data_IF_730021478302
#
_entry.id   IF_730021478302
#
_cell.length_a   1.000
_cell.length_b   1.000
_cell.length_c   1.000
_cell.angle_alpha   90.00
_cell.angle_beta   90.00
_cell.angle_gamma   90.00
#
_symmetry.space_group_name_H-M   'P 1'
#
loop_
_entity.id
_entity.type
_entity.pdbx_description
1 polymer ?
#
# COMPACT_ATOMS: atom_id res chain seq x y z
N UNK A 1 39.83 34.17 -11.06
CA UNK A 1 39.13 32.83 -10.75
C UNK A 1 37.64 32.80 -11.32
N UNK A 2 37.54 31.37 -12.15
CA UNK A 2 36.33 31.33 -12.66
C UNK A 2 35.69 30.18 -12.08
N UNK A 3 34.79 30.59 -11.20
CA UNK A 3 33.41 29.43 -11.01
C UNK A 3 32.89 28.76 -11.84
N UNK A 4 33.26 27.87 -12.51
CA UNK A 4 32.46 26.94 -13.12
C UNK A 4 31.41 26.70 -12.12
N UNK A 5 30.13 26.37 -12.56
CA UNK A 5 29.04 26.29 -11.94
C UNK A 5 28.85 24.59 -12.46
N UNK A 6 28.05 23.60 -11.57
CA UNK A 6 27.86 22.41 -11.17
C UNK A 6 27.12 21.87 -12.34
N UNK A 7 27.71 21.19 -13.39
CA UNK A 7 26.44 20.72 -14.49
C UNK A 7 25.76 19.40 -14.18
N UNK A 8 24.15 19.71 -13.91
CA UNK A 8 23.63 18.91 -13.55
C UNK A 8 23.70 17.36 -13.94
N UNK A 9 23.74 16.07 -13.39
CA UNK A 9 24.14 15.07 -13.80
C UNK A 9 22.87 14.68 -14.36
N UNK A 10 22.76 14.38 -15.95
CA UNK A 10 21.72 13.86 -16.63
C UNK A 10 21.87 12.22 -15.89
N UNK A 11 20.83 11.80 -15.49
CA UNK A 11 20.92 10.38 -15.57
C UNK A 11 20.72 9.40 -16.66
N UNK A 12 21.63 8.87 -16.59
CA UNK A 12 22.31 7.74 -18.04
C UNK A 12 21.13 7.82 -18.77
N UNK A 13 21.19 7.82 -20.13
CA UNK A 13 19.74 7.75 -21.15
C UNK A 13 19.37 6.02 -20.90
N UNK A 14 20.26 5.06 -20.33
CA UNK A 14 19.95 3.51 -19.94
C UNK A 14 19.36 3.35 -19.02
N UNK A 15 19.10 4.11 -18.12
CA UNK A 15 18.55 4.06 -17.18
C UNK A 15 17.24 4.75 -16.87
N UNK A 16 16.97 6.01 -17.63
CA UNK A 16 15.51 6.04 -18.24
C UNK A 16 14.69 5.40 -19.07
N UNK A 17 15.55 4.89 -19.44
CA UNK A 17 14.71 3.37 -20.73
C UNK A 17 13.98 2.60 -19.90
N UNK A 18 15.52 1.43 -19.14
CA UNK A 18 15.01 0.48 -18.28
C UNK A 18 13.84 1.43 -17.18
N UNK A 19 13.61 1.98 -16.63
CA UNK A 19 12.77 2.86 -15.66
C UNK A 19 11.45 3.04 -16.49
N UNK A 20 11.50 3.28 -17.82
CA UNK A 20 10.13 3.45 -18.45
C UNK A 20 9.72 1.96 -18.98
N UNK A 21 10.51 1.03 -19.28
CA UNK A 21 10.29 -0.31 -19.53
C UNK A 21 9.42 -1.17 -18.07
N UNK A 22 9.78 -0.87 -17.17
CA UNK A 22 9.60 -1.40 -15.63
C UNK A 22 8.10 -0.78 -15.90
N UNK A 23 7.65 0.65 -15.66
CA UNK A 23 6.80 1.31 -15.73
C UNK A 23 5.70 0.53 -16.71
N UNK A 24 6.24 0.63 -18.03
CA UNK A 24 5.37 -0.51 -18.78
C UNK A 24 4.94 -1.79 -18.59
N UNK A 25 5.55 -2.32 -18.26
CA UNK A 25 5.48 -3.82 -18.02
C UNK A 25 4.36 -4.08 -16.53
N UNK A 26 4.89 -2.91 -15.77
CA UNK A 26 4.21 -3.04 -14.14
C UNK A 26 2.50 -2.85 -14.63
N UNK A 27 2.00 -1.31 -15.91
CA UNK A 27 0.52 -0.80 -16.02
C UNK A 27 -0.13 -2.21 -16.98
N UNK A 28 0.76 -3.05 -18.02
CA UNK A 28 -0.09 -3.94 -18.29
C UNK A 28 -0.38 -5.02 -17.33
N UNK A 29 0.39 -4.97 -16.41
CA UNK A 29 0.47 -6.47 -15.68
C UNK A 29 -0.78 -6.18 -14.74
N UNK A 30 -1.18 -4.61 -14.16
CA UNK A 30 -2.05 -4.05 -13.41
C UNK A 30 -3.00 -4.44 -14.06
N UNK A 31 -3.50 -3.64 -15.45
CA UNK A 31 -4.58 -4.26 -16.27
C UNK A 31 -4.87 -5.63 -16.42
N UNK A 32 -4.02 -6.33 -17.08
CA UNK A 32 -4.18 -7.60 -17.25
C UNK A 32 -5.14 -8.38 -15.72
N UNK A 33 -4.26 -8.19 -14.69
CA UNK A 33 -4.98 -8.82 -13.25
C UNK A 33 -6.29 -8.18 -12.97
N UNK A 34 -6.57 -6.91 -13.31
CA UNK A 34 -7.65 -6.11 -13.16
C UNK A 34 -8.91 -6.98 -14.08
N UNK A 35 -8.62 -7.52 -15.16
CA UNK A 35 -9.42 -8.23 -16.00
C UNK A 35 -9.89 -9.29 -15.39
N UNK A 36 -8.72 -10.35 -15.77
CA UNK A 36 -8.93 -11.70 -15.16
C UNK A 36 -8.08 -12.52 -14.28
N UNK A 37 -7.92 -11.39 -13.21
CA UNK A 37 -6.95 -12.12 -11.52
C UNK A 37 -5.56 -12.37 -11.95
N UNK A 38 -5.00 -12.48 -11.10
CA UNK A 38 -3.43 -12.56 -10.89
C UNK A 38 -2.86 -14.21 -10.92
N UNK A 39 -4.11 -14.85 -11.30
CA UNK A 39 -3.94 -16.67 -11.23
C UNK A 39 -4.04 -16.94 -13.09
N UNK A 40 -4.70 -15.75 -13.49
CA UNK A 40 -4.62 -16.14 -14.91
C UNK A 40 -3.84 -15.49 -15.72
N UNK A 41 -3.32 -14.61 -15.65
CA UNK A 41 -2.11 -14.09 -15.89
C UNK A 41 -0.78 -14.29 -16.36
N UNK A 42 -0.40 -14.61 -17.66
CA UNK A 42 1.12 -15.19 -18.22
C UNK A 42 2.01 -14.00 -18.92
N UNK A 43 3.13 -14.42 -18.37
CA UNK A 43 4.09 -13.91 -18.88
C UNK A 43 4.26 -13.67 -19.94
N UNK A 44 3.90 -14.33 -20.98
CA UNK A 44 4.19 -14.13 -22.24
C UNK A 44 2.94 -13.21 -23.10
N UNK A 45 1.94 -13.18 -22.53
CA UNK A 45 0.91 -12.39 -22.66
C UNK A 45 1.16 -10.46 -22.26
N UNK A 46 2.15 -10.81 -20.93
CA UNK A 46 2.90 -9.56 -20.53
C UNK A 46 3.46 -9.02 -21.33
N UNK A 47 4.25 -9.94 -22.04
CA UNK A 47 5.46 -9.44 -23.01
C UNK A 47 4.49 -8.84 -24.04
N UNK A 48 3.80 -9.50 -24.67
CA UNK A 48 3.27 -9.30 -26.12
C UNK A 48 2.15 -7.75 -25.48
N UNK A 49 1.57 -7.48 -24.55
CA UNK A 49 0.79 -6.75 -24.81
C UNK A 49 2.13 -5.45 -24.39
N UNK A 50 2.93 -5.71 -23.43
CA UNK A 50 3.63 -4.31 -23.42
C UNK A 50 4.81 -4.25 -24.48
N UNK A 51 4.45 -4.70 -25.73
CA UNK A 51 5.72 -4.83 -26.64
C UNK A 51 6.99 -5.03 -26.55
N UNK A 52 7.58 -5.87 -25.72
CA UNK A 52 8.67 -6.27 -25.51
C UNK A 52 8.62 -8.21 -25.80
N UNK A 53 9.84 -8.47 -26.19
CA UNK A 53 9.98 -9.85 -26.46
C UNK A 53 10.27 -10.40 -24.86
N UNK A 54 9.90 -11.54 -24.80
CA UNK A 54 9.55 -12.26 -23.47
C UNK A 54 11.18 -12.59 -22.73
N UNK A 55 12.01 -12.87 -23.66
CA UNK A 55 13.52 -12.63 -23.23
C UNK A 55 13.96 -11.81 -22.38
N UNK A 56 13.38 -10.52 -23.03
CA UNK A 56 13.27 -9.14 -21.98
C UNK A 56 13.06 -9.10 -21.05
N UNK A 57 11.22 -9.43 -21.35
CA UNK A 57 10.74 -9.41 -19.90
C UNK A 57 11.40 -10.43 -18.86
N UNK A 58 12.08 -11.29 -18.81
CA UNK A 58 12.61 -12.05 -18.08
C UNK A 58 13.76 -11.37 -17.37
N UNK A 59 14.13 -10.26 -17.83
CA UNK A 59 15.37 -9.72 -17.52
C UNK A 59 15.04 -8.56 -16.11
N UNK A 60 13.88 -8.06 -16.28
CA UNK A 60 13.09 -7.46 -14.95
C UNK A 60 12.40 -8.16 -14.58
N UNK A 61 11.88 -8.88 -14.75
CA UNK A 61 10.71 -9.95 -13.47
C UNK A 61 11.20 -11.22 -13.96
N UNK A 62 11.70 -12.34 -13.12
CA UNK A 62 12.00 -13.72 -13.31
C UNK A 62 10.86 -14.73 -13.60
N UNK A 63 10.08 -14.19 -12.46
CA UNK A 63 8.60 -14.89 -12.86
C UNK A 63 7.16 -13.73 -12.36
N UNK A 64 6.13 -14.35 -12.82
CA UNK A 64 5.13 -13.67 -12.60
C UNK A 64 4.68 -12.79 -10.85
N UNK A 65 5.35 -13.47 -10.01
CA UNK A 65 5.38 -13.16 -8.62
C UNK A 65 6.53 -12.28 -8.39
N UNK A 66 7.00 -11.90 -9.23
CA UNK A 66 8.26 -10.54 -9.06
C UNK A 66 7.07 -9.55 -9.42
N UNK A 67 6.55 -9.73 -10.43
CA UNK A 67 5.85 -8.03 -11.20
C UNK A 67 4.71 -7.98 -9.69
N UNK A 68 3.82 -9.53 -9.20
CA UNK A 68 2.85 -8.65 -8.33
C UNK A 68 3.72 -8.34 -6.73
N UNK A 69 4.50 -9.07 -6.48
CA UNK A 69 5.63 -7.83 -5.29
C UNK A 69 5.44 -6.72 -5.73
N UNK A 70 6.01 -6.29 -6.92
CA UNK A 70 6.47 -5.08 -7.59
C UNK A 70 5.44 -4.08 -7.24
N UNK A 71 4.40 -4.67 -7.51
CA UNK A 71 2.76 -3.83 -7.85
C UNK A 71 2.28 -4.06 -6.09
N UNK A 72 2.36 -4.82 -5.13
CA UNK A 72 2.36 -4.52 -3.47
C UNK A 72 2.83 -3.84 -3.56
N UNK A 73 4.15 -3.70 -3.52
CA UNK A 73 5.09 -2.10 -2.96
C UNK A 73 4.79 -1.01 -3.56
N UNK A 74 3.83 -0.97 -5.04
CA UNK A 74 4.08 0.34 -4.98
C UNK A 74 2.33 0.52 -4.73
N UNK A 75 1.67 -0.07 -4.24
CA UNK A 75 0.07 0.05 -3.50
C UNK A 75 0.62 0.53 -2.73
N UNK A 76 1.37 0.01 -1.96
CA UNK A 76 1.42 0.37 -0.33
C UNK A 76 1.89 1.37 -0.08
N UNK A 77 3.24 1.91 -0.90
CA UNK A 77 3.61 2.97 -0.89
C UNK A 77 3.17 4.47 -0.89
N UNK A 78 1.93 4.35 -2.40
CA UNK A 78 0.72 5.24 -2.75
C UNK A 78 0.17 4.95 -1.26
N UNK A 79 -0.37 3.98 -0.57
CA UNK A 79 -1.68 3.90 0.32
C UNK A 79 -0.49 4.66 1.28
N UNK A 80 0.84 4.86 1.83
CA UNK A 80 1.02 5.22 2.89
C UNK A 80 1.54 6.60 2.78
N UNK A 81 1.79 7.16 1.33
CA UNK A 81 1.80 8.69 1.11
C UNK A 81 0.78 9.38 1.81
N UNK A 82 -0.33 8.56 1.43
CA UNK A 82 -2.17 9.32 1.46
C UNK A 82 -2.41 9.36 2.87
N UNK A 83 -1.89 8.04 4.20
CA UNK A 83 -1.86 8.04 5.04
C UNK A 83 -1.35 9.05 6.01
N UNK A 84 0.11 9.57 5.57
CA UNK A 84 0.77 10.48 5.60
C UNK A 84 0.48 11.74 6.31
N UNK A 85 -0.28 11.99 4.43
CA UNK A 85 -0.83 13.97 4.11
C UNK A 85 -2.18 13.69 4.86
N UNK A 86 -2.86 12.82 4.93
CA UNK A 86 -4.25 12.45 5.79
C UNK A 86 -3.79 13.27 7.53
N UNK A 87 -3.19 12.09 7.82
CA UNK A 87 -2.76 12.13 9.11
C UNK A 87 -2.00 13.71 9.98
N UNK A 88 -1.08 14.27 9.25
CA UNK A 88 -0.37 15.51 8.80
C UNK A 88 -1.79 16.72 9.44
N UNK A 89 -2.97 15.83 8.77
CA UNK A 89 -4.22 17.38 9.27
C UNK A 89 -4.63 17.24 10.65
N UNK A 90 -4.14 16.18 11.63
CA UNK A 90 -4.44 15.94 12.57
C UNK A 90 -3.85 17.03 13.43
N UNK A 91 -4.76 18.07 14.51
CA UNK A 91 -4.15 19.08 15.26
C UNK A 91 -4.49 18.61 16.89
N UNK A 92 -4.98 18.03 17.08
CA UNK A 92 -5.65 16.81 18.36
C UNK A 92 -6.47 15.97 18.22
N UNK A 93 -6.83 15.47 19.12
CA UNK A 93 -7.09 13.72 19.48
C UNK A 93 -8.57 14.29 18.86
N UNK A 94 -9.64 15.16 18.89
CA UNK A 94 -10.83 14.92 17.88
C UNK A 94 -10.63 15.08 16.73
N UNK A 95 -9.05 15.91 15.92
CA UNK A 95 -9.04 15.74 14.83
C UNK A 95 -8.25 14.43 14.38
N UNK A 96 -7.69 13.89 15.08
CA UNK A 96 -7.35 12.91 14.90
C UNK A 96 -8.34 11.46 14.76
N UNK A 97 -9.27 11.61 15.53
CA UNK A 97 -10.29 10.57 15.12
C UNK A 97 -11.16 10.85 13.94
N UNK A 98 -11.47 12.22 13.63
CA UNK A 98 -12.10 12.46 12.04
C UNK A 98 -11.09 11.98 10.82
N UNK A 99 -10.08 12.66 11.14
CA UNK A 99 -8.95 11.86 10.44
C UNK A 99 -9.16 10.42 9.88
N UNK A 100 -8.73 9.78 10.89
CA UNK A 100 -8.58 8.67 11.30
C UNK A 100 -9.85 7.59 10.71
N UNK A 101 -11.05 8.04 10.53
CA UNK A 101 -12.38 7.74 10.60
C UNK A 101 -12.60 7.49 8.69
N UNK A 102 -11.98 8.82 7.96
CA UNK A 102 -11.86 9.16 7.32
C UNK A 102 -11.08 7.83 6.46
N UNK A 103 -10.13 7.92 6.77
CA UNK A 103 -8.80 7.20 6.49
C UNK A 103 -9.57 5.76 6.18
N UNK A 104 -9.79 5.12 6.96
CA UNK A 104 -11.05 3.71 7.08
C UNK A 104 -11.85 4.05 5.65
N UNK A 105 -12.64 4.91 5.73
CA UNK A 105 -13.58 5.13 4.77
C UNK A 105 -13.15 5.13 3.11
N UNK A 106 -11.87 5.65 2.75
CA UNK A 106 -11.28 5.74 1.78
C UNK A 106 -10.69 4.55 1.54
N UNK A 107 -9.82 4.03 2.44
CA UNK A 107 -9.17 3.09 2.01
C UNK A 107 -10.05 1.62 1.55
N UNK A 108 -11.16 1.63 2.44
CA UNK A 108 -12.56 0.90 1.88
C UNK A 108 -12.92 1.10 0.66
N UNK A 109 -13.48 2.45 0.18
CA UNK A 109 -13.50 2.78 -0.92
C UNK A 109 -12.60 2.44 -2.23
N UNK A 110 -11.38 2.75 -2.16
CA UNK A 110 -10.55 1.76 -2.73
C UNK A 110 -10.53 0.52 -3.15
N UNK A 111 -10.45 -0.37 -2.33
CA UNK A 111 -10.54 -1.84 -2.45
C UNK A 111 -11.60 -2.41 -3.11
N UNK A 112 -12.70 -1.44 -2.77
CA UNK A 112 -14.19 -2.03 -4.31
C UNK A 112 -14.02 -1.27 -5.01
N UNK A 113 -13.13 -0.55 -5.16
CA UNK A 113 -12.74 0.26 -6.54
C UNK A 113 -11.63 -0.13 -7.55
N UNK A 114 -10.96 -0.64 -7.16
CA UNK A 114 -9.81 -1.32 -7.48
C UNK A 114 -9.57 -3.06 -7.34
N UNK A 115 -9.79 -3.44 -8.64
CA UNK A 115 -9.94 -4.86 -9.05
C UNK A 115 -8.24 -5.29 -8.32
N UNK A 116 -7.35 -4.69 -9.21
CA UNK A 116 -5.81 -5.72 -8.61
C UNK A 116 -5.70 -4.82 -7.39
N UNK A 117 -5.74 -4.61 -6.60
CA UNK A 117 -5.51 -4.42 -5.11
C UNK A 117 -6.57 -5.67 -4.30
N UNK A 118 -7.79 -5.85 -4.90
CA UNK A 118 -8.42 -6.79 -4.31
C UNK A 118 -7.39 -8.25 -4.62
N UNK A 119 -6.91 -8.32 -5.64
CA UNK A 119 -6.97 -9.46 -6.22
C UNK A 119 -5.27 -10.24 -5.25
N UNK A 120 -4.65 -8.58 -5.32
CA UNK A 120 -3.40 -9.03 -4.34
C UNK A 120 -3.68 -9.19 -2.73
N UNK A 121 -4.39 -8.40 -2.71
CA UNK A 121 -4.49 -8.61 -1.35
C UNK A 121 -4.93 -10.10 -1.14
N UNK A 122 -6.14 -10.76 -1.84
CA UNK A 122 -6.27 -11.70 -1.70
C UNK A 122 -5.19 -12.70 -1.65
N UNK A 123 -4.42 -12.92 -2.59
CA UNK A 123 -3.38 -13.56 -2.58
C UNK A 123 -2.16 -13.60 -1.50
N UNK A 124 -2.47 -12.18 -0.43
CA UNK A 124 -1.04 -12.35 0.78
C UNK A 124 -0.65 -13.57 1.54
N UNK A 125 -2.34 -14.17 2.05
CA UNK A 125 -1.79 -14.72 2.95
C UNK A 125 -1.30 -16.31 2.66
N UNK A 126 -1.26 -16.57 1.11
CA UNK A 126 -0.36 -17.97 0.57
C UNK A 126 1.02 -17.37 0.35
N UNK A 127 1.26 -16.64 0.00
CA UNK A 127 2.83 -16.15 -0.71
C UNK A 127 3.43 -15.69 0.52
N UNK A 128 4.67 -16.08 1.43
CA UNK A 128 5.60 -15.74 2.35
C UNK A 128 6.08 -14.04 1.99
N UNK A 129 6.63 -13.87 0.56
CA UNK A 129 7.20 -12.60 0.51
C UNK A 129 6.16 -11.69 0.40
N UNK A 130 4.71 -11.75 -0.14
CA UNK A 130 3.48 -10.46 0.15
C UNK A 130 3.67 -10.55 2.04
N UNK A 131 3.08 -11.73 2.27
CA UNK A 131 2.97 -11.59 3.45
C UNK A 131 4.38 -10.56 4.08
N UNK A 132 5.39 -10.39 4.05
CA UNK A 132 6.62 -10.17 4.68
C UNK A 132 6.59 -8.19 3.97
N UNK A 133 6.42 -8.48 2.92
CA UNK A 133 5.63 -6.76 2.42
C UNK A 133 4.61 -6.14 3.41
N UNK A 134 3.70 -7.00 3.24
CA UNK A 134 2.87 -6.56 4.06
C UNK A 134 2.40 -6.00 5.55
N UNK A 135 3.57 -6.74 6.26
CA UNK A 135 3.68 -6.48 7.64
C UNK A 135 4.47 -5.81 7.73
N UNK A 136 5.72 -5.62 6.92
CA UNK A 136 6.19 -4.08 6.41
C UNK A 136 5.54 -3.23 6.29
N UNK A 137 4.92 -3.14 5.38
CA UNK A 137 3.93 -1.60 4.76
C UNK A 137 3.30 -1.26 6.41
N UNK A 138 2.53 -2.23 7.00
CA UNK A 138 1.55 -1.95 8.50
C UNK A 138 2.76 -1.71 9.56
N UNK A 139 4.10 -2.41 9.49
CA UNK A 139 5.09 -1.28 10.47
C UNK A 139 5.20 0.20 10.24
N UNK A 140 5.22 0.14 8.96
CA UNK A 140 5.86 1.64 8.07
C UNK A 140 4.52 2.72 8.48
N UNK A 141 3.51 2.31 8.40
CA UNK A 141 2.02 2.89 8.47
C UNK A 141 1.69 3.35 10.26
N UNK A 142 2.22 2.10 10.90
CA UNK A 142 1.88 2.12 12.29
C UNK A 142 3.28 3.45 12.99
N UNK A 143 4.49 3.19 12.41
CA UNK A 143 5.13 4.36 13.21
C UNK A 143 4.52 5.58 12.48
N UNK A 144 4.01 5.63 11.51
CA UNK A 144 3.25 7.44 11.06
C UNK A 144 2.31 7.61 12.33
N UNK A 145 1.53 6.70 12.56
CA UNK A 145 0.30 7.03 13.38
C UNK A 145 1.19 7.10 14.89
N UNK A 146 1.59 6.49 15.46
CA UNK A 146 2.77 6.68 16.35
C UNK A 146 2.87 8.29 16.47
N UNK A 147 3.74 8.71 15.41
CA UNK A 147 4.16 10.14 15.24
C UNK A 147 3.25 10.88 16.03
N UNK A 148 2.42 10.47 15.11
CA UNK A 148 1.12 11.79 15.35
C UNK A 148 0.88 11.56 17.25
N UNK A 149 0.33 10.87 17.53
CA UNK A 149 0.10 10.04 18.81
C UNK A 149 0.74 10.52 19.47
N UNK A 150 2.14 10.52 19.68
CA UNK A 150 3.21 11.24 20.83
C UNK A 150 3.10 12.46 20.51
N UNK A 151 3.18 13.18 19.37
CA UNK A 151 3.17 14.40 19.28
C UNK A 151 1.74 15.51 20.14
N UNK A 152 0.34 14.43 19.98
CA UNK A 152 -0.90 15.07 20.38
C UNK A 152 -0.99 14.26 21.67
N UNK A 153 -0.06 13.07 22.23
CA UNK A 153 -0.26 12.67 23.80
C UNK A 153 1.51 12.51 24.20
N UNK A 154 1.97 13.72 24.54
CA UNK A 154 3.40 13.74 25.02
C UNK A 154 3.54 12.90 26.21
N UNK A 155 2.81 12.42 27.24
CA UNK A 155 2.83 12.01 28.54
C UNK A 155 2.52 10.66 28.88
N UNK A 156 1.97 10.39 26.90
CA UNK A 156 1.90 8.50 27.30
C UNK A 156 2.90 7.80 27.01
N UNK A 157 2.93 6.42 27.30
CA UNK A 157 3.98 5.66 27.33
C UNK A 157 4.37 5.32 25.83
N UNK A 158 5.32 6.09 25.63
CA UNK A 158 5.69 5.42 23.92
C UNK A 158 5.57 3.83 23.43
N UNK A 159 5.87 2.80 24.37
CA UNK A 159 5.87 1.89 24.23
C UNK A 159 4.30 0.95 23.72
N UNK A 160 3.73 1.94 24.79
CA UNK A 160 1.92 1.19 24.08
C UNK A 160 1.23 2.13 23.19
N UNK A 161 2.13 3.70 22.85
CA UNK A 161 1.88 4.11 21.57
C UNK A 161 2.11 3.14 20.26
N UNK A 162 3.01 2.82 20.53
CA UNK A 162 4.04 2.30 19.15
C UNK A 162 3.34 0.92 19.08
N UNK A 163 2.96 -0.10 19.98
CA UNK A 163 2.54 -1.34 19.64
C UNK A 163 1.29 -1.09 19.56
N UNK A 164 0.39 -0.10 20.33
CA UNK A 164 -1.02 -0.05 20.08
C UNK A 164 -1.18 0.87 18.67
N UNK A 165 -0.19 1.72 17.59
CA UNK A 165 -0.65 1.96 16.36
C UNK A 165 -0.13 0.78 15.46
N UNK A 166 0.69 0.30 15.63
CA UNK A 166 1.40 -0.89 14.44
C UNK A 166 0.15 -1.74 14.47
N UNK A 167 -0.52 -2.62 15.73
CA UNK A 167 -1.59 -3.20 16.22
C UNK A 167 -2.98 -2.80 15.50
N UNK A 168 -3.08 -1.37 14.85
CA UNK A 168 -4.20 -0.79 14.78
C UNK A 168 -4.44 -0.77 13.32
N UNK A 169 -3.09 -0.49 12.50
CA UNK A 169 -2.66 -0.41 11.23
C UNK A 169 -2.79 -2.00 10.41
N UNK A 170 -2.01 -3.06 11.37
CA UNK A 170 -2.21 -4.27 10.88
C UNK A 170 -3.81 -4.76 10.91
N UNK A 171 -4.14 -4.84 11.85
CA UNK A 171 -5.58 -5.19 11.61
C UNK A 171 -6.53 -4.47 11.05
N UNK A 172 -6.07 -3.31 10.42
CA UNK A 172 -6.88 -2.80 9.27
C UNK A 172 -6.87 -3.09 8.40
N UNK A 173 -5.62 -3.66 7.94
CA UNK A 173 -4.95 -4.19 6.41
C UNK A 173 -6.12 -5.85 7.21
N UNK A 174 -6.35 -6.39 7.65
CA UNK A 174 -6.92 -7.63 8.12
C UNK A 174 -8.51 -7.66 8.29
N UNK A 175 -9.01 -6.21 8.65
CA UNK A 175 -10.64 -6.05 8.23
C UNK A 175 -10.92 -5.90 6.98
N UNK A 176 -10.20 -4.98 6.48
CA UNK A 176 -10.13 -5.13 4.65
C UNK A 176 -10.33 -6.11 4.12
N UNK A 177 -9.68 -6.79 4.03
CA UNK A 177 -9.55 -8.45 3.51
C UNK A 177 -10.78 -9.64 3.79
N UNK A 178 -11.04 -9.33 5.17
CA UNK A 178 -12.46 -10.08 5.48
C UNK A 178 -13.31 -9.14 4.89
N UNK A 179 -13.75 -7.86 5.15
CA UNK A 179 -14.78 -6.95 4.82
C UNK A 179 -15.32 -7.12 2.96
N UNK A 180 -13.84 -7.54 1.99
CA UNK A 180 -14.07 -7.73 0.56
C UNK A 180 -13.89 -9.22 0.17
N UNK A 181 -13.99 -9.90 1.14
CA UNK A 181 -14.13 -11.23 0.99
C UNK A 181 -15.46 -11.97 1.23
N UNK A 182 -16.69 -11.06 1.95
CA UNK A 182 -18.25 -11.09 2.29
C UNK A 182 -19.07 -10.31 1.29
N UNK A 183 -20.13 -10.43 1.22
CA UNK A 183 -21.10 -9.70 0.93
C UNK A 183 -20.84 -8.09 1.16
N UNK A 184 -21.45 -7.10 0.17
CA UNK A 184 -20.90 -5.83 0.41
C UNK A 184 -22.09 -5.04 1.71
N UNK A 185 -23.08 -5.41 2.63
CA UNK A 185 -23.64 -5.02 3.33
C UNK A 185 -23.04 -5.83 4.63
N UNK A 186 -22.37 -6.98 4.48
CA UNK A 186 -21.74 -7.61 5.67
C UNK A 186 -20.28 -7.41 6.26
N UNK A 187 -19.33 -6.87 4.54
CA UNK A 187 -18.08 -5.76 4.82
C UNK A 187 -18.38 -4.48 4.90
N UNK A 188 -19.40 -4.10 5.04
CA UNK A 188 -19.61 -2.12 5.32
C UNK A 188 -19.87 -2.43 7.15
N UNK A 189 -20.63 -3.18 7.24
CA UNK A 189 -20.61 -3.74 9.03
C UNK A 189 -18.96 -4.53 9.67
N UNK A 190 -18.21 -4.89 9.11
CA UNK A 190 -17.21 -5.30 9.62
C UNK A 190 -16.49 -4.06 9.48
N UNK A 191 -16.15 -3.45 8.41
CA UNK A 191 -15.36 -1.93 8.53
C UNK A 191 -15.47 -1.15 9.44
N UNK A 192 -17.24 -0.63 9.64
CA UNK A 192 -17.88 -0.39 10.76
C UNK A 192 -17.14 -0.34 12.23
N UNK A 193 -17.21 -1.93 12.27
CA UNK A 193 -17.40 -2.78 13.76
C UNK A 193 -15.73 -2.52 13.96
N UNK A 194 -14.44 -2.50 12.97
CA UNK A 194 -13.26 -1.90 12.66
C UNK A 194 -12.89 -0.62 13.50
N UNK A 195 -13.75 0.02 12.20
CA UNK A 195 -13.49 1.81 13.06
C UNK A 195 -13.82 1.81 14.00
N UNK A 196 -15.15 1.44 14.74
CA UNK A 196 -15.61 2.18 16.19
C UNK A 196 -13.97 1.06 16.77
N UNK A 197 -13.68 0.31 16.96
CA UNK A 197 -13.02 -0.65 17.98
C UNK A 197 -11.63 0.20 17.86
N UNK A 198 -10.95 0.53 16.90
CA UNK A 198 -9.49 1.29 16.66
C UNK A 198 -9.81 2.72 17.36
N UNK A 199 -10.91 3.01 16.67
CA UNK A 199 -10.95 4.70 17.48
C UNK A 199 -11.13 4.85 19.02
N UNK A 200 -11.96 3.44 19.68
CA UNK A 200 -12.23 3.57 20.81
C UNK A 200 -10.60 2.99 21.87
N UNK A 201 -9.55 2.52 21.07
CA UNK A 201 -8.54 2.44 21.72
C UNK A 201 -7.64 3.21 21.49
N UNK A 202 -7.47 4.03 20.67
CA UNK A 202 -6.54 5.56 19.83
C UNK A 202 -7.12 6.59 21.01
N UNK A 203 -8.14 6.49 21.45
CA UNK A 203 -8.90 7.80 22.58
C UNK A 203 -8.48 7.06 24.13
N UNK A 204 -7.70 6.06 24.03
CA UNK A 204 -7.82 5.66 25.47
C UNK A 204 -6.44 5.36 25.51
N UNK A 205 -5.55 5.92 24.84
CA UNK A 205 -4.20 6.55 25.12
C UNK A 205 -3.87 8.02 25.55
#
# INVERSE_FOLDING_TARGET
MDHAAPVPMRRAPSQRRSCERVERILAVSSALIGEQGSDAVRMGEVAEKAGISIGSLYQYFPDKGAIIRMLAERYNELGRHCIEEELAKARDMSGLEAVFASLIDTYYALFLAEPVMRDIWSGTQADKHLRQIDLDASRANGALLATVLTRLRPDADPARISSTAFLIMYLGEAAMRLAISVGRDEGLALVETYKRTALRELMAI
#
